data_IF_549163427451
#
_entry.id   IF_549163427451
#
_cell.length_a   1.000
_cell.length_b   1.000
_cell.length_c   1.000
_cell.angle_alpha   90.00
_cell.angle_beta   90.00
_cell.angle_gamma   90.00
#
_symmetry.space_group_name_H-M   'P 1'
#
loop_
_entity.id
_entity.type
_entity.pdbx_description
1 polymer ?
#
# COMPACT_ATOMS: atom_id res chain seq x y z
N UNK A 1 -27.06 15.02 -4.35
CA UNK A 1 -26.27 15.05 -3.00
C UNK A 1 -24.99 15.81 -3.89
N UNK A 2 -24.89 17.51 -3.59
CA UNK A 2 -23.70 18.05 -4.32
C UNK A 2 -22.28 17.59 -3.02
N UNK A 3 -21.15 17.02 -3.71
CA UNK A 3 -19.80 16.87 -2.64
C UNK A 3 -19.34 18.44 -2.27
N UNK A 4 -19.29 18.26 -1.03
CA UNK A 4 -18.40 19.87 -0.28
C UNK A 4 -17.22 19.55 0.38
N UNK A 5 -15.90 19.75 0.09
CA UNK A 5 -14.95 19.36 0.49
C UNK A 5 -14.59 20.09 2.15
N UNK A 6 -14.46 18.66 2.78
CA UNK A 6 -14.30 19.02 4.13
C UNK A 6 -13.18 19.67 5.05
N UNK A 7 -11.90 19.41 4.78
CA UNK A 7 -10.96 19.51 5.07
C UNK A 7 -9.77 19.15 3.82
N UNK A 8 -8.02 19.82 4.16
CA UNK A 8 -7.40 19.39 3.18
C UNK A 8 -6.16 18.68 4.07
N UNK A 9 -5.09 18.44 3.94
CA UNK A 9 -3.76 18.20 4.43
C UNK A 9 -2.79 18.49 3.90
N UNK A 10 -1.76 18.85 4.28
CA UNK A 10 -0.42 18.20 3.39
C UNK A 10 0.65 17.55 3.84
N UNK A 11 1.66 16.96 3.20
CA UNK A 11 2.64 15.92 3.93
C UNK A 11 3.78 16.22 2.93
N UNK A 12 5.37 16.06 3.09
CA UNK A 12 6.61 16.36 2.65
C UNK A 12 6.76 15.44 1.29
N UNK A 13 7.38 15.67 0.70
CA UNK A 13 8.02 14.95 -0.79
C UNK A 13 7.02 14.70 -1.47
N UNK A 14 5.83 15.51 -1.52
CA UNK A 14 4.98 15.15 -2.79
C UNK A 14 5.48 14.94 -4.11
N UNK A 15 4.94 12.97 -4.56
CA UNK A 15 5.53 12.81 -5.97
C UNK A 15 4.25 13.25 -6.65
N UNK A 16 2.78 12.38 -6.30
CA UNK A 16 1.72 12.11 -6.54
C UNK A 16 1.02 10.99 -5.89
N UNK A 17 0.18 12.11 -5.08
CA UNK A 17 -0.76 11.48 -4.31
C UNK A 17 -1.93 10.47 -4.98
N UNK A 18 -1.59 9.41 -4.88
CA UNK A 18 -2.02 8.22 -5.76
C UNK A 18 -3.54 7.87 -5.21
N UNK A 19 -3.07 7.07 -4.52
CA UNK A 19 -4.89 6.16 -3.85
C UNK A 19 -4.40 5.58 -2.59
N UNK A 20 -5.27 5.60 -1.65
CA UNK A 20 -5.65 5.35 -0.38
C UNK A 20 -6.71 4.48 0.04
N UNK A 21 -6.92 3.93 1.14
CA UNK A 21 -8.02 2.93 1.86
C UNK A 21 -7.97 3.56 3.26
N UNK A 22 -9.22 3.34 3.68
CA UNK A 22 -9.78 3.48 4.72
C UNK A 22 -9.20 2.04 6.29
N UNK A 23 -8.74 2.23 7.26
CA UNK A 23 -8.93 0.88 8.39
C UNK A 23 -10.45 0.58 8.14
N UNK A 24 -10.65 -0.33 8.36
CA UNK A 24 -12.46 -1.15 9.16
C UNK A 24 -12.77 -0.16 10.04
N UNK A 25 -12.10 0.01 11.04
CA UNK A 25 -12.49 1.25 12.17
C UNK A 25 -12.93 2.14 11.92
N UNK A 26 -12.38 3.15 10.41
CA UNK A 26 -12.31 4.33 10.23
C UNK A 26 -11.55 5.07 10.87
N UNK A 27 -10.56 4.53 11.66
CA UNK A 27 -9.76 5.43 12.44
C UNK A 27 -8.36 6.41 11.42
N UNK A 28 -7.88 5.30 10.54
CA UNK A 28 -6.55 5.73 9.90
C UNK A 28 -6.64 5.78 8.56
N UNK A 29 -6.61 5.99 7.80
CA UNK A 29 -6.45 6.11 5.91
C UNK A 29 -4.65 6.25 5.84
N UNK A 30 -4.19 5.16 4.84
CA UNK A 30 -3.37 4.87 4.15
C UNK A 30 -3.13 4.96 3.17
N UNK A 31 -1.96 5.47 2.48
CA UNK A 31 -2.04 6.37 1.21
C UNK A 31 -0.95 6.23 1.06
N UNK A 32 -0.90 6.38 -0.52
CA UNK A 32 0.75 5.66 -1.33
C UNK A 32 0.66 7.16 -2.23
N UNK A 33 2.16 7.02 -3.08
CA UNK A 33 2.63 8.01 -3.72
C UNK A 33 3.29 7.72 -4.92
N UNK A 34 3.09 7.38 -6.08
CA UNK A 34 3.24 5.98 -7.10
C UNK A 34 4.61 7.16 -7.38
N UNK A 35 5.08 8.42 -7.24
CA UNK A 35 6.09 8.90 -8.41
C UNK A 35 7.10 9.50 -7.49
N UNK A 36 7.09 9.12 -5.79
CA UNK A 36 8.21 9.91 -4.58
C UNK A 36 9.29 8.91 -5.15
N UNK A 37 9.60 7.56 -5.41
CA UNK A 37 10.98 6.90 -5.06
C UNK A 37 11.25 7.24 -6.84
N UNK A 38 10.85 7.29 -7.58
CA UNK A 38 11.11 8.11 -9.21
C UNK A 38 11.80 9.20 -9.12
N UNK A 39 11.36 10.12 -8.01
CA UNK A 39 11.90 11.53 -7.80
C UNK A 39 12.46 11.54 -6.95
N UNK A 40 13.03 10.58 -6.60
CA UNK A 40 14.71 10.11 -5.46
C UNK A 40 14.07 10.87 -3.71
N UNK A 41 12.48 10.83 -3.29
CA UNK A 41 12.07 11.56 -2.49
C UNK A 41 11.68 10.53 -1.25
N UNK A 42 11.99 9.01 -1.51
CA UNK A 42 11.87 8.24 -0.74
C UNK A 42 12.78 6.88 -1.09
N UNK A 43 13.56 6.43 0.05
CA UNK A 43 14.59 5.09 -0.51
C UNK A 43 14.09 3.98 -0.40
N UNK A 44 12.60 3.43 -0.66
CA UNK A 44 11.71 2.78 -0.90
C UNK A 44 10.86 3.33 -1.16
N UNK A 45 9.45 2.31 -1.24
CA UNK A 45 7.62 2.38 -1.36
C UNK A 45 7.39 2.82 -0.22
N UNK A 46 6.62 3.92 -0.02
CA UNK A 46 6.24 4.47 1.23
C UNK A 46 5.12 4.91 1.34
N UNK A 47 4.45 4.46 2.27
CA UNK A 47 2.72 4.46 2.83
C UNK A 47 2.72 5.19 3.97
N UNK A 48 2.18 6.15 3.41
CA UNK A 48 1.71 7.54 4.29
C UNK A 48 0.60 6.72 5.48
N UNK A 49 0.39 7.48 6.54
CA UNK A 49 -0.45 7.10 7.43
C UNK A 49 -1.07 8.34 8.21
N UNK A 50 -2.35 8.26 7.98
CA UNK A 50 -3.20 9.35 8.75
C UNK A 50 -3.94 8.77 9.47
N UNK A 51 -3.90 9.65 10.82
CA UNK A 51 -5.12 9.62 11.54
C UNK A 51 -6.52 10.61 10.94
N UNK A 52 -7.31 10.28 10.96
CA UNK A 52 -8.50 10.61 10.45
C UNK A 52 -9.71 10.81 10.95
N UNK A 53 -9.66 10.12 12.62
CA UNK A 53 -10.32 10.48 13.04
C UNK A 53 -11.16 11.60 13.87
N UNK A 54 -10.66 12.77 13.55
CA UNK A 54 -11.01 13.90 13.25
C UNK A 54 -11.08 14.73 11.93
N UNK A 55 -11.89 14.44 11.11
CA UNK A 55 -12.10 15.00 9.69
C UNK A 55 -11.76 16.45 9.24
N UNK A 56 -12.33 16.77 10.26
CA UNK A 56 -11.86 18.58 9.81
C UNK A 56 -10.41 19.32 10.13
N UNK A 57 -9.55 18.25 10.99
CA UNK A 57 -8.14 17.95 11.29
C UNK A 57 -7.15 16.70 10.48
N UNK A 58 -7.26 16.37 9.29
CA UNK A 58 -6.39 14.62 9.42
C UNK A 58 -5.20 15.15 9.61
N UNK A 59 -4.35 13.95 10.06
CA UNK A 59 -2.61 14.38 10.63
C UNK A 59 -2.10 13.35 9.78
N UNK A 60 -0.55 13.27 9.46
CA UNK A 60 0.33 12.52 9.52
C UNK A 60 0.84 11.91 10.54
N UNK A 61 0.23 10.31 10.72
CA UNK A 61 0.81 9.74 12.29
C UNK A 61 2.25 9.26 11.60
N UNK A 62 2.54 9.03 10.65
CA UNK A 62 3.64 7.94 10.00
C UNK A 62 3.43 7.72 8.78
N UNK A 63 4.97 7.36 8.55
CA UNK A 63 5.30 7.35 6.99
C UNK A 63 6.16 5.84 7.28
N UNK A 64 5.77 4.75 6.68
CA UNK A 64 6.49 3.32 6.22
C UNK A 64 6.87 3.40 5.45
N UNK A 65 8.10 2.72 5.25
CA UNK A 65 9.11 3.08 4.06
C UNK A 65 9.70 1.75 4.10
N UNK A 66 9.40 1.13 3.22
CA UNK A 66 9.99 -0.50 2.76
C UNK A 66 11.44 -0.45 2.44
N UNK A 67 11.98 -1.92 2.83
CA UNK A 67 13.61 -1.69 2.57
C UNK A 67 13.68 -1.87 1.01
N UNK A 68 12.62 -2.07 0.24
CA UNK A 68 12.21 -2.34 -1.79
C UNK A 68 12.74 -1.08 -2.06
N UNK A 69 13.57 -1.04 -3.40
CA UNK A 69 13.46 0.02 -4.11
C UNK A 69 12.67 0.07 -4.82
N UNK A 70 11.06 -0.08 -5.11
CA UNK A 70 10.45 -0.01 -6.44
C UNK A 70 9.49 1.65 -6.09
N UNK A 71 8.42 1.23 -6.39
CA UNK A 71 7.47 1.88 -6.59
C UNK A 71 6.08 1.48 -5.93
N UNK A 72 5.80 2.26 -5.13
CA UNK A 72 4.43 1.89 -4.18
C UNK A 72 3.31 2.71 -5.21
N UNK A 73 2.15 1.64 -5.26
CA UNK A 73 0.87 1.85 -6.08
C UNK A 73 -0.50 1.84 -5.26
N UNK A 74 -1.05 0.80 -5.32
CA UNK A 74 -1.85 0.59 -5.33
C UNK A 74 -2.14 -0.32 -3.94
N UNK A 75 -3.03 0.23 -2.74
CA UNK A 75 -3.07 -0.67 -1.48
C UNK A 75 -4.62 -0.91 -0.91
N UNK A 76 -5.10 -2.22 -0.38
CA UNK A 76 -6.28 -2.46 0.04
C UNK A 76 -6.13 -2.74 1.67
N UNK A 77 -7.29 -2.68 2.31
CA UNK A 77 -7.05 -3.19 3.70
C UNK A 77 -8.27 -4.22 4.03
N UNK A 78 -7.73 -5.04 4.51
CA UNK A 78 -9.10 -6.12 5.35
C UNK A 78 -8.51 -6.57 6.69
N UNK A 79 -9.13 -6.42 7.34
CA UNK A 79 -9.23 -7.06 8.76
C UNK A 79 -7.84 -6.31 9.29
N UNK A 80 -6.84 -6.89 9.83
CA UNK A 80 -5.80 -6.22 10.22
C UNK A 80 -4.23 -6.28 9.19
N UNK A 81 -4.81 -6.03 8.02
CA UNK A 81 -3.83 -6.39 7.19
C UNK A 81 -4.05 -5.25 6.02
N UNK A 82 -2.59 -4.55 5.54
CA UNK A 82 -2.61 -3.83 4.45
C UNK A 82 -2.31 -5.00 3.38
N UNK A 83 -2.83 -5.01 2.04
CA UNK A 83 -2.28 -5.53 0.82
C UNK A 83 -1.77 -4.12 -0.12
N UNK A 84 -0.60 -4.47 -0.81
CA UNK A 84 0.11 -3.22 -1.65
C UNK A 84 0.58 -3.86 -2.52
N UNK A 85 0.46 -3.24 -3.99
CA UNK A 85 0.99 -3.93 -5.23
C UNK A 85 2.06 -2.75 -5.19
N UNK A 86 3.11 -3.51 -5.12
CA UNK A 86 4.72 -2.10 -5.18
C UNK A 86 5.15 -2.57 -6.37
N UNK A 87 5.01 -2.48 -7.74
CA UNK A 87 5.07 -2.86 -8.80
C UNK A 87 6.33 -3.85 -9.17
N UNK A 88 7.75 -3.44 -9.22
CA UNK A 88 8.43 -4.53 -9.68
C UNK A 88 8.85 -5.49 -7.92
N UNK A 89 8.40 -4.97 -7.22
CA UNK A 89 8.25 -5.75 -5.77
C UNK A 89 7.11 -6.16 -5.37
N UNK A 90 6.00 -6.40 -6.18
CA UNK A 90 4.99 -7.21 -6.46
C UNK A 90 3.97 -7.20 -5.11
N UNK A 91 3.10 -8.09 -4.53
CA UNK A 91 1.82 -7.82 -3.74
C UNK A 91 3.43 -7.97 -2.59
N UNK A 92 3.22 -6.90 -1.53
CA UNK A 92 3.23 -7.20 -0.06
C UNK A 92 2.21 -7.15 1.11
N UNK A 93 2.74 -7.10 1.76
CA UNK A 93 1.54 -7.70 2.99
C UNK A 93 2.13 -6.67 4.40
N UNK A 94 1.79 -6.04 4.85
CA UNK A 94 1.50 -5.53 6.31
C UNK A 94 0.56 -5.81 7.40
N UNK A 95 1.38 -6.03 8.22
CA UNK A 95 0.18 -6.65 9.79
C UNK A 95 0.18 -4.84 10.53
N UNK A 96 -0.88 -4.30 10.26
CA UNK A 96 -1.41 -3.44 11.11
C UNK A 96 -1.85 -3.12 12.41
N UNK A 97 -1.64 -4.65 12.95
CA UNK A 97 -1.79 -4.73 14.42
C UNK A 97 -1.38 -3.49 15.15
N UNK A 98 0.07 -3.48 15.46
CA UNK A 98 0.49 -1.67 15.55
C UNK A 98 0.62 -0.86 14.58
N UNK A 99 -0.31 0.14 14.24
CA UNK A 99 -0.65 1.20 13.71
C UNK A 99 0.16 1.73 12.73
N UNK A 100 1.36 2.37 14.50
CA UNK A 100 2.54 3.15 14.15
C UNK A 100 3.77 2.49 13.73
N UNK A 101 3.65 0.96 14.21
CA UNK A 101 4.92 0.00 14.03
C UNK A 101 4.19 -1.42 12.70
N UNK A 102 3.91 -0.79 11.56
CA UNK A 102 3.40 -1.64 10.14
C UNK A 102 5.11 -2.56 10.31
N UNK A 103 4.38 -3.96 10.19
CA UNK A 103 5.81 -4.82 9.45
C UNK A 103 5.10 -5.89 9.05
N UNK A 104 6.44 -6.58 8.00
CA UNK A 104 5.52 -7.33 7.03
C UNK A 104 5.57 -8.47 7.48
N UNK A 105 4.37 -9.10 6.48
CA UNK A 105 3.63 -10.04 7.27
C UNK A 105 4.13 -11.31 6.36
N UNK A 106 3.77 -10.91 4.80
CA UNK A 106 4.57 -11.87 3.86
C UNK A 106 4.47 -11.04 2.29
N UNK A 107 5.04 -11.79 1.42
CA UNK A 107 5.08 -10.85 0.19
C UNK A 107 4.81 -12.50 -1.11
N UNK A 108 4.10 -11.70 -1.96
CA UNK A 108 4.68 -12.59 -3.60
C UNK A 108 5.22 -11.67 -4.57
N UNK A 109 6.46 -11.99 -4.72
CA UNK A 109 7.05 -11.50 -5.93
C UNK A 109 6.37 -11.84 -7.50
N UNK A 110 5.96 -10.63 -7.86
CA UNK A 110 5.52 -10.90 -9.69
C UNK A 110 6.58 -10.75 -10.55
N UNK A 111 8.09 -10.44 -10.18
CA UNK A 111 8.99 -10.01 -11.30
C UNK A 111 10.06 -10.79 -10.52
N UNK A 112 10.29 -11.92 -10.28
CA UNK A 112 11.81 -12.42 -9.55
C UNK A 112 12.55 -12.61 -10.18
N UNK A 113 12.82 -12.33 -11.70
CA UNK A 113 13.81 -12.46 -11.97
C UNK A 113 14.32 -10.94 -12.35
N UNK A 114 13.58 -10.35 -11.94
CA UNK A 114 13.80 -8.77 -12.31
C UNK A 114 15.08 -7.89 -10.79
N UNK A 115 14.89 -6.66 -10.89
CA UNK A 115 15.67 -5.99 -9.83
C UNK A 115 14.81 -5.02 -9.42
N UNK A 116 14.22 -4.45 -7.89
CA UNK A 116 13.67 -3.76 -7.46
C UNK A 116 13.87 -2.28 -7.80
N UNK A 117 13.60 -2.01 -9.03
CA UNK A 117 13.71 -0.22 -9.04
C UNK A 117 12.58 0.20 -9.50
N UNK A 118 12.76 1.63 -9.06
CA UNK A 118 11.60 2.60 -9.13
C UNK A 118 11.20 2.72 -10.77
N UNK A 119 9.79 2.51 -10.86
CA UNK A 119 8.60 2.48 -12.02
C UNK A 119 7.30 1.54 -11.89
N UNK A 120 7.14 1.53 -13.29
CA UNK A 120 5.45 1.26 -13.34
C UNK A 120 5.33 -0.42 -13.98
N UNK A 121 6.54 -1.11 -13.93
CA UNK A 121 6.50 -2.68 -14.39
C UNK A 121 6.07 -3.69 -13.15
N UNK A 122 5.50 -4.74 -13.24
CA UNK A 122 5.04 -5.89 -12.24
C UNK A 122 3.77 -5.48 -11.62
N UNK A 123 3.32 -5.86 -10.47
CA UNK A 123 2.15 -5.94 -9.77
C UNK A 123 1.27 -4.26 -9.79
N UNK A 124 0.25 -4.25 -10.80
CA UNK A 124 -0.62 -3.04 -10.73
C UNK A 124 -1.52 -3.00 -9.87
N UNK A 125 -2.25 -4.22 -9.18
CA UNK A 125 -3.09 -4.46 -8.78
C UNK A 125 -3.51 -5.48 -7.52
N UNK A 126 -4.06 -5.34 -6.72
CA UNK A 126 -4.59 -6.72 -6.03
C UNK A 126 -5.86 -6.43 -5.64
N UNK A 127 -6.64 -7.99 -5.01
CA UNK A 127 -8.11 -7.89 -4.33
C UNK A 127 -7.96 -9.03 -3.91
N UNK A 128 -7.97 -8.22 -1.89
CA UNK A 128 -7.94 -8.94 -0.64
C UNK A 128 -9.78 -9.66 -0.47
N UNK A 129 -10.61 -9.55 -1.39
CA UNK A 129 -11.68 -9.53 -0.71
C UNK A 129 -12.44 -10.64 -1.23
N UNK A 130 -12.11 -12.07 -1.56
CA UNK A 130 -12.30 -12.79 -1.60
C UNK A 130 -12.83 -13.68 -0.70
N UNK A 131 -14.31 -14.20 -0.04
CA UNK A 131 -14.54 -15.12 0.92
C UNK A 131 -13.52 -16.14 1.14
N UNK A 132 -13.12 -16.81 0.27
CA UNK A 132 -12.12 -17.94 -0.53
C UNK A 132 -10.78 -17.66 0.53
N UNK A 133 -10.25 -16.21 0.76
CA UNK A 133 -9.33 -15.69 1.17
C UNK A 133 -8.39 -15.60 0.16
N UNK A 134 -8.70 -16.30 -0.78
CA UNK A 134 -8.01 -15.53 -2.46
C UNK A 134 -7.20 -13.95 -2.46
N UNK A 135 -6.64 -13.69 -2.53
CA UNK A 135 -6.06 -12.67 -3.05
C UNK A 135 -5.49 -12.66 -4.78
N UNK A 136 -6.10 -11.91 -5.44
CA UNK A 136 -6.29 -11.75 -6.92
C UNK A 136 -4.89 -10.56 -6.92
N UNK A 137 -3.69 -11.11 -8.06
CA UNK A 137 -2.62 -9.66 -7.90
C UNK A 137 -2.71 -9.54 -10.20
N UNK A 138 -2.73 -8.23 -10.26
CA UNK A 138 -2.46 -8.39 -11.23
C UNK A 138 -1.24 -7.74 -11.76
N UNK A 139 -0.18 -8.28 -12.71
CA UNK A 139 1.10 -7.78 -13.49
C UNK A 139 1.00 -7.29 -14.65
N UNK A 140 1.39 -6.27 -15.19
CA UNK A 140 1.45 -6.09 -16.36
C UNK A 140 2.01 -6.92 -17.40
N UNK A 141 3.08 -7.25 -17.35
CA UNK A 141 3.91 -8.25 -18.47
C UNK A 141 3.32 -9.75 -17.73
N UNK A 142 3.69 -10.17 -16.56
CA UNK A 142 3.23 -11.27 -15.75
C UNK A 142 2.09 -11.92 -15.77
N UNK A 143 0.78 -10.99 -15.88
CA UNK A 143 -0.25 -11.53 -16.26
C UNK A 143 -1.00 -11.24 -14.42
N UNK A 144 -1.63 -12.77 -14.73
CA UNK A 144 -2.96 -13.31 -13.59
C UNK A 144 -2.50 -13.88 -12.40
N UNK A 145 -2.04 -13.40 -11.41
CA UNK A 145 -2.27 -14.41 -10.18
C UNK A 145 -3.31 -14.59 -9.37
N UNK A 146 -3.49 -16.14 -8.57
CA UNK A 146 -3.99 -16.29 -7.65
C UNK A 146 -3.27 -16.86 -6.45
N UNK A 147 -3.38 -15.92 -5.42
CA UNK A 147 -1.94 -16.62 -3.96
C UNK A 147 -3.39 -16.29 -2.98
N UNK A 148 -2.93 -17.25 -1.72
CA UNK A 148 -3.39 -17.22 -0.63
C UNK A 148 -2.59 -17.05 0.58
N UNK A 149 -2.70 -15.92 1.29
CA UNK A 149 -1.52 -16.08 2.64
C UNK A 149 -1.95 -17.33 3.19
N UNK A 150 -0.31 -18.02 3.93
CA UNK A 150 -0.62 -19.31 4.44
C UNK A 150 -0.58 -18.75 5.96
N UNK A 151 -1.34 -19.06 6.59
CA UNK A 151 -1.84 -18.98 8.10
C UNK A 151 -1.06 -19.44 9.15
N UNK A 152 0.16 -19.38 9.92
CA UNK A 152 0.84 -20.56 10.53
C UNK A 152 0.31 -20.39 11.94
N UNK A 153 -0.47 -20.73 12.52
CA UNK A 153 -0.50 -21.33 13.71
C UNK A 153 0.62 -21.64 15.24
N UNK A 154 1.60 -20.57 14.97
CA UNK A 154 2.59 -20.82 16.10
C UNK A 154 2.44 -20.92 17.45
#
# INVERSE_FOLDING_TARGET
GNPVPLSSAAYPNVGYAHQSWVTEDHRYLLMNDELDELQGFSDGTRTLIWDVTDLDDPKLLKEHVSDNKSSDHNLYIKGKYAYLSNYQSGLRILDLTDIENPVEFGFFDTVPYGTDTPGFGGSWSNYPYFQSGNIIVTSGNEGLFVVKKREIDL
#
